data_IF_451198919630
#
_entry.id   IF_451198919630
#
_cell.length_a   1.000
_cell.length_b   1.000
_cell.length_c   1.000
_cell.angle_alpha   90.00
_cell.angle_beta   90.00
_cell.angle_gamma   90.00
#
_symmetry.space_group_name_H-M   'P 1'
#
loop_
_entity.id
_entity.type
_entity.pdbx_description
1 polymer ?
#
# COMPACT_ATOMS: atom_id res chain seq x y z
N UNK A 1 -40.38 -35.08 22.60
CA UNK A 1 -39.95 -35.18 23.84
C UNK A 1 -41.32 -34.10 24.68
N UNK A 2 -41.32 -34.54 25.64
CA UNK A 2 -42.48 -33.00 26.68
C UNK A 2 -41.53 -32.12 27.36
N UNK A 3 -42.13 -31.20 27.35
CA UNK A 3 -41.56 -30.12 28.02
C UNK A 3 -40.77 -30.28 29.57
N UNK A 4 -41.58 -31.03 30.52
CA UNK A 4 -41.40 -31.98 32.07
C UNK A 4 -39.80 -32.26 31.67
N UNK A 5 -39.53 -33.35 30.60
CA UNK A 5 -38.97 -33.69 30.44
C UNK A 5 -37.71 -32.75 29.67
N UNK A 6 -37.71 -31.83 28.67
CA UNK A 6 -36.55 -31.12 28.55
C UNK A 6 -36.13 -30.36 30.25
N UNK A 7 -37.32 -29.73 31.32
CA UNK A 7 -36.85 -29.48 31.99
C UNK A 7 -35.92 -29.79 33.29
N UNK A 8 -36.34 -31.24 32.87
CA UNK A 8 -35.23 -32.05 34.03
C UNK A 8 -34.02 -32.46 33.19
N UNK A 9 -34.29 -32.39 31.77
CA UNK A 9 -32.58 -32.65 31.09
C UNK A 9 -31.86 -31.08 31.42
N UNK A 10 -32.47 -30.34 31.31
CA UNK A 10 -31.55 -28.70 31.89
C UNK A 10 -31.25 -28.78 33.43
N UNK A 11 -31.67 -29.52 34.03
CA UNK A 11 -31.13 -29.30 35.20
C UNK A 11 -30.15 -30.78 36.03
N UNK A 12 -30.38 -31.43 34.74
CA UNK A 12 -29.20 -32.75 35.23
C UNK A 12 -28.92 -32.96 34.16
N UNK A 13 -27.46 -32.99 33.92
CA UNK A 13 -26.56 -33.29 32.96
C UNK A 13 -26.35 -34.59 32.34
N UNK A 14 -26.63 -36.02 33.62
CA UNK A 14 -26.59 -37.43 32.66
C UNK A 14 -27.85 -37.62 32.37
N UNK A 15 -29.69 -36.48 32.39
CA UNK A 15 -30.84 -36.79 31.75
C UNK A 15 -30.16 -35.65 30.45
N UNK A 16 -29.68 -34.91 30.70
CA UNK A 16 -29.00 -33.69 29.29
C UNK A 16 -28.32 -34.97 28.03
N UNK A 17 -27.59 -35.33 28.77
CA UNK A 17 -26.49 -35.89 27.96
C UNK A 17 -27.60 -37.53 27.57
N UNK A 18 -28.20 -38.35 27.96
CA UNK A 18 -29.32 -39.32 27.28
C UNK A 18 -29.95 -38.43 26.48
N UNK A 19 -31.25 -37.08 26.93
CA UNK A 19 -32.02 -37.24 26.16
C UNK A 19 -31.27 -35.81 24.45
N UNK A 20 -29.90 -35.43 24.57
CA UNK A 20 -29.49 -35.08 23.72
C UNK A 20 -28.07 -35.93 22.93
N UNK A 21 -28.34 -36.81 22.08
CA UNK A 21 -27.48 -37.62 21.73
C UNK A 21 -26.75 -36.93 20.75
N UNK A 22 -27.48 -36.21 19.70
CA UNK A 22 -26.74 -35.54 18.22
C UNK A 22 -27.03 -33.69 18.38
N UNK A 23 -26.28 -33.17 17.59
CA UNK A 23 -27.16 -32.11 17.56
C UNK A 23 -28.51 -31.81 17.01
N UNK A 24 -28.91 -32.53 16.09
CA UNK A 24 -30.14 -32.84 15.60
C UNK A 24 -31.73 -32.79 16.36
N UNK A 25 -31.32 -33.16 17.66
CA UNK A 25 -31.78 -33.49 18.75
C UNK A 25 -32.15 -32.23 19.65
N UNK A 26 -31.22 -31.30 19.68
CA UNK A 26 -31.32 -30.03 20.10
C UNK A 26 -31.97 -29.28 19.15
N UNK A 27 -31.69 -28.78 17.79
CA UNK A 27 -32.92 -28.67 16.84
C UNK A 27 -33.80 -29.11 17.29
N UNK A 28 -34.42 -30.31 17.17
CA UNK A 28 -35.92 -30.50 17.46
C UNK A 28 -35.97 -30.08 18.89
N UNK A 29 -35.46 -29.97 19.71
CA UNK A 29 -35.91 -29.25 21.39
C UNK A 29 -35.97 -27.74 20.68
N UNK A 30 -35.38 -26.80 19.91
CA UNK A 30 -35.07 -25.72 20.43
C UNK A 30 -36.39 -25.36 19.01
N UNK A 31 -36.96 -26.54 18.37
CA UNK A 31 -38.09 -25.73 16.86
C UNK A 31 -39.39 -26.55 18.29
N UNK A 32 -39.07 -27.70 19.08
CA UNK A 32 -40.43 -27.78 19.67
C UNK A 32 -40.55 -26.98 20.92
N UNK A 33 -39.71 -26.39 21.46
CA UNK A 33 -39.35 -25.60 22.54
C UNK A 33 -38.57 -24.48 22.61
N UNK A 34 -39.41 -23.31 21.89
CA UNK A 34 -38.33 -22.33 21.42
C UNK A 34 -37.89 -21.22 22.27
N UNK A 35 -39.03 -21.26 23.39
CA UNK A 35 -38.63 -20.76 24.82
C UNK A 35 -37.31 -20.82 25.65
N UNK A 36 -37.07 -22.16 25.68
CA UNK A 36 -35.91 -23.16 26.29
C UNK A 36 -34.97 -22.64 25.69
N UNK A 37 -34.71 -22.31 24.40
CA UNK A 37 -33.54 -21.80 23.64
C UNK A 37 -32.25 -21.59 24.36
N UNK A 38 -32.29 -20.33 24.98
CA UNK A 38 -31.30 -19.33 25.76
C UNK A 38 -30.85 -20.68 26.97
N UNK A 39 -31.77 -21.53 27.30
CA UNK A 39 -31.40 -21.96 28.75
C UNK A 39 -30.61 -23.58 28.12
N UNK A 40 -30.83 -23.94 26.48
CA UNK A 40 -30.27 -25.41 26.08
C UNK A 40 -28.98 -24.74 25.80
N UNK A 41 -28.73 -23.33 24.90
CA UNK A 41 -27.45 -22.76 24.93
C UNK A 41 -26.34 -22.75 26.16
N UNK A 42 -27.01 -22.43 27.27
CA UNK A 42 -26.34 -22.02 28.40
C UNK A 42 -25.90 -23.22 28.60
N UNK A 43 -26.73 -24.27 29.13
CA UNK A 43 -26.37 -25.74 29.60
C UNK A 43 -25.15 -26.00 28.82
N UNK A 44 -25.39 -26.28 27.08
CA UNK A 44 -24.20 -26.35 26.54
C UNK A 44 -22.74 -25.86 26.60
N UNK A 45 -22.80 -24.14 26.93
CA UNK A 45 -21.82 -23.70 26.78
C UNK A 45 -21.03 -23.97 27.94
N UNK A 46 -21.69 -24.03 29.40
CA UNK A 46 -21.38 -24.48 30.90
C UNK A 46 -20.57 -25.70 30.59
N UNK A 47 -20.88 -26.48 30.10
CA UNK A 47 -20.53 -27.85 29.99
C UNK A 47 -19.46 -28.53 28.75
N UNK A 48 -18.15 -27.95 29.30
CA UNK A 48 -17.02 -28.78 28.17
C UNK A 48 -17.40 -29.59 27.57
N UNK A 49 -17.32 -30.69 28.79
CA UNK A 49 -17.49 -32.34 28.10
C UNK A 49 -18.81 -32.60 26.76
N UNK A 50 -19.67 -31.73 27.36
CA UNK A 50 -21.11 -31.67 26.56
C UNK A 50 -20.83 -30.80 25.40
N UNK A 51 -20.44 -29.85 25.58
CA UNK A 51 -20.01 -28.91 24.17
C UNK A 51 -19.18 -29.83 23.25
N UNK A 52 -18.09 -30.53 23.87
CA UNK A 52 -17.28 -31.43 22.99
C UNK A 52 -18.10 -32.77 22.12
N UNK A 53 -18.91 -33.45 23.51
CA UNK A 53 -19.42 -34.31 22.69
C UNK A 53 -20.45 -34.05 21.53
N UNK A 54 -21.18 -33.32 21.59
CA UNK A 54 -22.01 -32.24 21.00
C UNK A 54 -21.71 -31.92 19.79
N UNK A 55 -20.42 -31.12 19.75
CA UNK A 55 -19.87 -30.50 19.08
C UNK A 55 -18.48 -31.24 18.50
N UNK A 56 -18.13 -32.29 18.27
CA UNK A 56 -16.99 -33.19 17.82
C UNK A 56 -16.25 -32.54 17.20
N UNK A 57 -16.97 -31.60 16.10
CA UNK A 57 -15.78 -31.09 14.82
C UNK A 57 -16.77 -29.60 14.08
N UNK A 58 -16.06 -29.43 12.98
CA UNK A 58 -16.55 -28.17 12.56
C UNK A 58 -17.64 -27.78 11.77
N UNK A 59 -18.36 -29.36 11.16
CA UNK A 59 -19.36 -29.84 10.56
C UNK A 59 -20.89 -29.81 11.68
N UNK A 60 -20.34 -30.17 13.00
CA UNK A 60 -21.61 -29.58 14.20
C UNK A 60 -21.35 -28.13 14.77
N UNK A 61 -20.82 -27.79 14.11
CA UNK A 61 -20.35 -26.32 15.00
C UNK A 61 -21.14 -25.39 14.22
N UNK A 62 -21.25 -26.08 12.58
CA UNK A 62 -21.89 -25.11 11.77
C UNK A 62 -23.46 -24.76 11.92
N UNK A 63 -23.78 -26.57 12.08
CA UNK A 63 -25.46 -26.36 12.50
C UNK A 63 -25.90 -25.69 13.63
N UNK A 64 -25.09 -26.38 14.68
CA UNK A 64 -25.29 -25.35 16.12
C UNK A 64 -25.33 -23.79 15.87
N UNK A 65 -24.11 -23.34 15.22
CA UNK A 65 -24.53 -21.55 14.79
C UNK A 65 -25.73 -20.97 13.88
N UNK A 66 -26.53 -22.15 13.06
CA UNK A 66 -27.59 -21.56 13.05
C UNK A 66 -28.70 -21.99 14.20
N UNK A 67 -28.62 -22.63 14.92
CA UNK A 67 -29.59 -22.42 16.05
C UNK A 67 -29.08 -21.82 17.54
N UNK A 68 -27.42 -21.20 17.04
CA UNK A 68 -27.46 -20.71 18.44
C UNK A 68 -26.07 -19.65 18.14
N UNK A 69 -26.39 -18.66 17.25
CA UNK A 69 -25.23 -17.59 16.81
C UNK A 69 -24.16 -17.42 17.88
N UNK A 70 -24.42 -17.71 18.81
CA UNK A 70 -23.41 -17.13 20.19
C UNK A 70 -22.69 -18.30 20.74
N UNK A 71 -22.57 -19.44 19.77
CA UNK A 71 -21.64 -20.33 19.93
C UNK A 71 -20.32 -19.87 19.34
N UNK A 72 -20.65 -19.15 18.61
CA UNK A 72 -18.95 -18.70 17.95
C UNK A 72 -18.21 -18.09 18.60
N UNK A 73 -19.33 -16.92 19.71
CA UNK A 73 -18.72 -15.94 20.63
C UNK A 73 -17.48 -16.78 21.67
N UNK A 74 -18.06 -18.23 21.67
CA UNK A 74 -17.83 -18.88 23.36
C UNK A 74 -16.27 -19.54 22.28
N UNK A 75 -16.55 -20.08 21.10
CA UNK A 75 -15.18 -20.99 20.34
C UNK A 75 -14.35 -19.87 20.00
N UNK A 76 -14.21 -18.42 19.68
CA UNK A 76 -13.57 -17.61 19.59
C UNK A 76 -12.78 -17.35 21.35
N UNK A 77 -13.57 -17.25 22.33
CA UNK A 77 -12.68 -16.99 23.70
C UNK A 77 -12.24 -18.08 24.10
N UNK A 78 -12.04 -19.45 23.51
CA UNK A 78 -11.54 -20.61 24.35
C UNK A 78 -10.60 -21.23 23.38
N UNK A 79 -9.30 -20.39 22.65
CA UNK A 79 -8.35 -21.19 21.88
C UNK A 79 -8.00 -22.17 21.49
N UNK A 80 -8.62 -23.28 22.39
CA UNK A 80 -7.94 -24.81 22.09
C UNK A 80 -9.34 -25.25 21.30
N UNK A 81 -10.62 -24.53 21.76
CA UNK A 81 -11.67 -25.90 21.11
C UNK A 81 -12.08 -24.77 19.76
N UNK A 82 -11.26 -23.81 19.76
CA UNK A 82 -10.93 -23.07 18.23
C UNK A 82 -10.12 -23.72 17.54
N UNK A 83 -8.99 -24.55 18.33
CA UNK A 83 -8.25 -25.20 17.22
C UNK A 83 -8.39 -26.30 16.83
N UNK A 84 -8.83 -26.95 17.64
CA UNK A 84 -10.24 -28.67 17.57
C UNK A 84 -11.38 -28.28 16.82
N UNK A 85 -12.05 -27.39 16.64
CA UNK A 85 -13.22 -26.93 16.15
C UNK A 85 -12.67 -26.49 14.51
N UNK A 86 -11.54 -25.52 14.73
CA UNK A 86 -11.12 -25.29 13.33
C UNK A 86 -9.86 -26.12 12.89
N UNK A 87 -9.72 -27.47 12.92
CA UNK A 87 -8.98 -28.01 12.49
C UNK A 87 -7.92 -27.64 10.52
N UNK A 88 -8.89 -27.76 9.79
CA UNK A 88 -8.26 -26.78 8.45
C UNK A 88 -8.99 -25.82 7.59
N UNK A 89 -8.00 -25.02 7.10
CA UNK A 89 -7.99 -24.04 6.05
C UNK A 89 -9.54 -24.09 5.02
N UNK A 90 -10.01 -25.18 4.95
CA UNK A 90 -11.19 -25.01 4.36
C UNK A 90 -12.83 -24.85 5.76
N UNK A 91 -12.40 -25.54 6.74
CA UNK A 91 -13.11 -25.62 7.71
C UNK A 91 -13.59 -23.74 7.95
N UNK A 92 -12.27 -23.02 7.98
CA UNK A 92 -12.21 -21.71 8.58
C UNK A 92 -13.27 -20.81 7.74
N UNK A 93 -12.63 -20.98 6.51
CA UNK A 93 -13.38 -19.97 5.37
C UNK A 93 -14.57 -20.74 4.72
N UNK A 94 -14.77 -21.50 4.37
CA UNK A 94 -16.26 -21.94 4.42
C UNK A 94 -17.19 -21.14 5.62
N UNK A 95 -16.80 -21.89 6.69
CA UNK A 95 -17.65 -21.12 8.14
C UNK A 95 -17.94 -18.87 7.45
N UNK A 96 -16.75 -18.78 7.49
CA UNK A 96 -16.94 -17.26 7.02
C UNK A 96 -18.41 -16.85 6.13
N UNK A 97 -17.78 -17.80 4.92
CA UNK A 97 -18.70 -18.02 3.52
C UNK A 97 -20.20 -18.04 4.17
N UNK A 98 -20.59 -18.98 4.80
CA UNK A 98 -21.69 -19.59 5.15
C UNK A 98 -22.73 -18.80 6.40
N UNK A 99 -21.65 -17.80 7.31
CA UNK A 99 -21.85 -17.45 7.78
C UNK A 99 -21.59 -15.66 8.34
N UNK A 100 -22.03 -15.35 7.10
CA UNK A 100 -21.41 -13.73 7.47
C UNK A 100 -21.45 -12.94 8.39
N UNK A 101 -22.69 -13.07 9.04
CA UNK A 101 -22.70 -12.48 10.55
C UNK A 101 -21.80 -12.77 11.50
N UNK A 102 -21.05 -14.01 11.36
CA UNK A 102 -19.73 -13.86 12.05
C UNK A 102 -18.91 -14.62 11.23
N UNK A 103 -18.35 -13.97 9.90
CA UNK A 103 -17.52 -14.04 9.02
C UNK A 103 -16.44 -12.85 9.88
N UNK A 104 -16.81 -11.54 9.90
CA UNK A 104 -16.20 -10.33 10.68
C UNK A 104 -15.58 -10.85 12.19
N UNK A 105 -16.22 -11.34 13.03
CA UNK A 105 -15.79 -12.18 14.09
C UNK A 105 -14.28 -13.04 13.88
N UNK A 106 -14.23 -13.78 13.00
CA UNK A 106 -13.93 -15.26 12.61
C UNK A 106 -12.47 -14.36 11.89
N UNK A 107 -12.58 -13.49 11.18
CA UNK A 107 -11.35 -12.47 10.63
C UNK A 107 -10.42 -11.31 11.49
N UNK A 108 -11.75 -10.87 12.36
CA UNK A 108 -11.02 -10.17 13.56
C UNK A 108 -10.33 -11.31 14.77
N UNK A 109 -10.79 -12.01 15.21
CA UNK A 109 -9.57 -13.43 15.73
C UNK A 109 -8.55 -13.69 15.04
N UNK A 110 -8.77 -14.11 13.66
CA UNK A 110 -7.57 -14.55 13.13
C UNK A 110 -6.66 -13.42 12.63
N UNK A 111 -7.12 -12.14 12.72
CA UNK A 111 -5.68 -11.41 12.29
C UNK A 111 -5.29 -10.53 13.74
N UNK A 112 -6.09 -11.12 14.70
CA UNK A 112 -5.36 -10.80 16.01
C UNK A 112 -5.11 -11.55 16.88
N UNK A 113 -4.66 -12.93 16.32
CA UNK A 113 -4.10 -13.70 16.82
C UNK A 113 -3.02 -14.64 15.89
N UNK A 114 -1.82 -14.10 15.92
CA UNK A 114 -0.70 -13.96 14.81
C UNK A 114 -0.54 -15.60 14.50
N UNK A 115 -0.07 -16.47 15.82
CA UNK A 115 -0.34 -17.87 15.99
C UNK A 115 -1.57 -18.52 14.65
N UNK A 116 -2.68 -18.22 15.05
CA UNK A 116 -3.29 -18.73 14.13
C UNK A 116 -3.59 -18.26 12.91
N UNK A 117 -3.02 -16.90 12.57
CA UNK A 117 -2.77 -16.29 11.01
C UNK A 117 -2.16 -16.91 10.22
N UNK A 118 -1.02 -17.30 10.87
CA UNK A 118 0.19 -18.13 10.12
C UNK A 118 -0.02 -19.71 10.34
N UNK A 119 -0.89 -19.97 11.02
CA UNK A 119 -1.27 -21.65 10.85
C UNK A 119 -2.44 -21.96 9.40
N UNK A 120 -3.28 -20.69 9.31
CA UNK A 120 -3.94 -20.48 8.38
C UNK A 120 -3.74 -19.91 7.02
N UNK A 121 -2.38 -19.23 6.94
CA UNK A 121 -1.73 -18.80 5.76
C UNK A 121 -0.30 -19.11 5.89
N UNK A 122 0.25 -20.52 5.95
CA UNK A 122 1.29 -20.36 6.27
C UNK A 122 2.51 -19.83 5.34
N UNK A 123 2.13 -19.68 3.87
CA UNK A 123 3.46 -19.02 3.06
C UNK A 123 2.86 -18.36 1.92
N UNK A 124 3.10 -17.51 1.32
CA UNK A 124 2.39 -16.76 -0.39
C UNK A 124 1.88 -17.20 -1.16
N UNK A 125 1.97 -18.58 -1.32
CA UNK A 125 0.91 -19.14 -2.05
C UNK A 125 -0.48 -19.47 -1.34
N UNK A 126 -0.41 -19.81 0.16
CA UNK A 126 -2.35 -19.60 0.56
C UNK A 126 -2.08 -18.51 0.69
N UNK A 127 -1.57 -17.36 1.00
CA UNK A 127 -2.05 -16.40 1.03
C UNK A 127 -2.77 -15.53 -0.29
N UNK A 128 -2.01 -16.07 -1.56
CA UNK A 128 -2.51 -15.93 -2.90
C UNK A 128 -4.05 -17.00 -2.90
N UNK A 129 -4.11 -17.95 -3.30
CA UNK A 129 -4.42 -18.71 -2.94
C UNK A 129 -6.23 -18.21 -2.34
N UNK A 130 -6.08 -18.05 -1.26
CA UNK A 130 -6.71 -17.34 -0.14
C UNK A 130 -7.43 -16.13 -0.35
N UNK A 131 -6.63 -15.42 -0.91
CA UNK A 131 -7.63 -13.71 -1.42
C UNK A 131 -8.13 -14.47 -2.74
N UNK A 132 -7.47 -15.19 -3.74
CA UNK A 132 -8.13 -15.43 -5.22
C UNK A 132 -9.61 -16.26 -4.80
N UNK A 133 -9.84 -17.12 -3.54
CA UNK A 133 -10.94 -18.23 -3.63
C UNK A 133 -11.85 -16.74 -2.52
N UNK A 134 -11.85 -15.96 -2.13
CA UNK A 134 -12.62 -14.98 -1.18
C UNK A 134 -12.06 -13.48 -1.40
N UNK A 135 -12.46 -13.14 -2.71
CA UNK A 135 -11.85 -11.70 -3.09
C UNK A 135 -12.69 -10.48 -2.44
N UNK A 136 -13.87 -10.62 -1.75
CA UNK A 136 -14.74 -10.03 -0.96
C UNK A 136 -13.77 -9.74 0.36
N UNK A 137 -12.99 -10.78 0.55
CA UNK A 137 -11.78 -10.48 2.12
C UNK A 137 -10.87 -10.24 1.82
N UNK A 138 -10.12 -10.16 -0.11
CA UNK A 138 -8.61 -10.01 -0.31
C UNK A 138 -7.78 -8.87 0.10
N UNK A 139 -8.52 -7.90 -0.34
CA UNK A 139 -8.37 -6.74 0.48
C UNK A 139 -8.00 -6.64 1.79
N UNK A 140 -8.72 -7.03 2.51
CA UNK A 140 -8.35 -6.79 3.89
C UNK A 140 -7.62 -7.64 4.89
N UNK A 141 -7.42 -9.06 3.90
CA UNK A 141 -6.20 -10.26 3.87
C UNK A 141 -5.07 -9.42 3.75
N UNK A 142 -4.56 -8.70 2.23
CA UNK A 142 -3.32 -8.06 1.81
C UNK A 142 -3.12 -7.04 2.76
N UNK A 143 -4.42 -5.99 3.20
CA UNK A 143 -3.92 -4.86 4.04
C UNK A 143 -3.42 -5.42 5.69
N UNK A 144 -4.11 -5.98 6.49
CA UNK A 144 -3.21 -7.08 7.28
C UNK A 144 -1.48 -6.98 7.64
N UNK A 145 -1.20 -8.32 5.83
CA UNK A 145 0.08 -8.66 5.81
C UNK A 145 0.79 -7.51 5.34
N UNK A 146 0.17 -6.76 4.66
CA UNK A 146 1.04 -4.89 4.51
C UNK A 146 1.06 -4.18 5.88
N UNK A 147 0.20 -4.25 6.67
CA UNK A 147 1.01 -3.04 8.09
C UNK A 147 1.72 -4.00 9.17
N UNK A 148 1.76 -5.30 8.74
CA UNK A 148 2.53 -6.47 10.30
C UNK A 148 3.83 -6.53 9.43
N UNK A 149 4.87 -6.01 9.79
CA UNK A 149 6.12 -6.12 8.99
C UNK A 149 6.69 -7.52 9.40
N UNK A 150 6.64 -8.34 10.51
CA UNK A 150 6.78 -9.92 10.01
C UNK A 150 6.16 -10.52 9.62
N UNK A 151 4.62 -10.65 9.19
CA UNK A 151 3.90 -11.07 8.09
C UNK A 151 4.32 -10.58 6.47
N UNK A 152 4.59 -9.63 6.59
CA UNK A 152 5.07 -9.16 5.29
C UNK A 152 6.55 -9.47 4.79
N UNK A 153 7.57 -9.59 5.71
CA UNK A 153 8.76 -10.35 5.53
C UNK A 153 8.39 -11.60 5.34
N UNK A 154 7.67 -12.48 6.26
CA UNK A 154 7.40 -14.04 5.85
C UNK A 154 6.92 -14.51 4.67
N UNK A 155 5.72 -13.61 4.56
CA UNK A 155 4.48 -13.51 3.12
C UNK A 155 5.43 -13.00 1.99
N UNK A 156 5.99 -12.05 1.73
CA UNK A 156 7.22 -12.10 0.91
C UNK A 156 8.83 -12.01 1.19
N UNK A 157 8.96 -12.62 1.15
CA UNK A 157 10.68 -13.39 1.77
C UNK A 157 11.49 -12.42 0.32
N UNK A 158 10.52 -12.98 -0.71
CA UNK A 158 11.47 -12.65 -2.24
C UNK A 158 10.59 -11.33 -2.94
N UNK A 159 11.17 -10.95 -3.84
CA UNK A 159 10.57 -10.09 -5.00
C UNK A 159 9.75 -11.25 -6.08
N UNK A 160 10.19 -12.40 -5.91
CA UNK A 160 9.25 -13.81 -6.34
C UNK A 160 7.90 -13.60 -5.86
N UNK A 161 7.99 -13.61 -4.90
CA UNK A 161 6.60 -13.83 -3.97
C UNK A 161 5.84 -12.84 -4.32
N UNK A 162 6.28 -11.97 -4.08
CA UNK A 162 5.79 -10.33 -4.43
C UNK A 162 4.97 -10.21 -6.28
N UNK A 163 5.96 -11.04 -6.59
CA UNK A 163 5.73 -11.54 -8.52
C UNK A 163 4.56 -11.82 -8.83
N UNK A 164 4.33 -12.90 -8.14
CA UNK A 164 3.44 -14.36 -8.20
C UNK A 164 2.01 -13.39 -7.49
N UNK A 165 1.84 -12.55 -6.67
CA UNK A 165 0.70 -12.09 -6.08
C UNK A 165 0.53 -11.08 -6.59
N UNK A 166 1.48 -9.49 -7.30
CA UNK A 166 0.58 -9.25 -8.22
C UNK A 166 0.19 -9.92 -9.58
N UNK A 167 0.25 -10.87 -9.90
CA UNK A 167 0.37 -11.58 -10.97
C UNK A 167 -1.36 -12.03 -11.11
N UNK A 168 -1.36 -13.01 -10.26
CA UNK A 168 -2.99 -13.48 -9.00
C UNK A 168 -3.86 -12.62 -8.92
N UNK A 169 -3.42 -11.62 -8.07
CA UNK A 169 -4.43 -10.50 -7.55
C UNK A 169 -4.22 -9.34 -8.02
N UNK A 170 -4.23 -9.37 -9.56
CA UNK A 170 -3.89 -7.47 -10.05
C UNK A 170 -4.75 -7.07 -9.22
N UNK A 171 -6.03 -7.00 -9.07
CA UNK A 171 -7.00 -5.85 -8.44
C UNK A 171 -6.26 -5.29 -7.47
N UNK A 172 -5.54 -6.08 -6.18
CA UNK A 172 -5.01 -5.25 -4.99
C UNK A 172 -3.38 -5.20 -5.08
N UNK A 173 -2.48 -4.98 -6.43
CA UNK A 173 -1.71 -4.84 -6.78
C UNK A 173 -1.07 -3.11 -6.36
N UNK A 174 -2.42 -2.49 -6.62
CA UNK A 174 -2.14 -0.50 -5.86
C UNK A 174 -1.54 -0.73 -4.36
N UNK A 175 -2.51 -1.92 -3.44
CA UNK A 175 -2.65 -1.40 -2.34
C UNK A 175 -0.92 -1.75 -1.36
N UNK A 176 -0.28 -2.94 -2.36
CA UNK A 176 0.42 -3.88 -1.51
C UNK A 176 1.64 -2.65 -2.59
N UNK A 177 1.77 -2.19 -3.57
CA UNK A 177 2.36 -1.23 -4.45
C UNK A 177 2.92 -0.01 -3.54
N UNK A 178 1.38 0.69 -3.23
CA UNK A 178 1.71 1.62 -1.92
C UNK A 178 1.91 1.43 -0.77
N UNK A 179 1.83 0.68 -0.21
CA UNK A 179 2.13 0.22 1.01
C UNK A 179 3.74 -0.19 0.73
N UNK A 180 4.60 -0.75 0.21
CA UNK A 180 5.90 -0.76 -0.32
C UNK A 180 6.90 0.02 -0.28
N UNK A 181 6.01 1.15 -1.30
CA UNK A 181 6.78 2.00 -1.16
C UNK A 181 6.73 3.27 0.24
N UNK A 182 5.61 3.22 0.78
CA UNK A 182 6.06 3.36 2.34
C UNK A 182 6.77 2.92 3.06
N UNK A 183 7.44 2.02 2.77
CA UNK A 183 8.04 1.23 3.81
C UNK A 183 9.47 0.98 3.26
N UNK A 184 10.93 2.23 3.19
CA UNK A 184 11.98 1.96 2.49
C UNK A 184 12.59 0.61 2.92
N UNK A 185 12.72 0.49 4.20
CA UNK A 185 13.45 -1.26 4.42
C UNK A 185 13.06 -1.77 3.68
N UNK A 186 11.81 -2.50 3.49
CA UNK A 186 11.07 -3.71 2.79
C UNK A 186 11.38 -3.59 1.42
N UNK A 187 11.43 -2.49 0.66
CA UNK A 187 11.77 -2.30 -0.66
C UNK A 187 12.94 -2.35 -0.70
N UNK A 188 13.60 -2.03 -0.19
CA UNK A 188 15.28 -2.61 -0.41
C UNK A 188 15.40 -3.71 -0.48
N UNK A 189 14.79 -4.32 0.84
CA UNK A 189 14.98 -5.63 1.11
C UNK A 189 14.51 -6.96 0.01
N UNK A 190 13.65 -6.23 -0.98
CA UNK A 190 12.52 -7.37 -1.46
C UNK A 190 13.33 -6.63 -3.00
N UNK A 191 13.82 -5.30 -3.11
CA UNK A 191 14.81 -4.95 -4.58
C UNK A 191 16.25 -4.83 -4.26
N UNK A 192 17.09 -5.57 -3.52
CA UNK A 192 18.10 -5.53 -3.37
C UNK A 192 19.48 -5.10 -4.05
N UNK A 193 19.05 -5.54 -5.37
CA UNK A 193 20.06 -5.23 -6.74
C UNK A 193 19.57 -5.38 -7.94
N UNK A 194 20.18 -4.51 -9.23
CA UNK A 194 19.20 -4.57 -10.65
C UNK A 194 18.73 -5.58 -11.25
N UNK A 195 19.31 -7.04 -10.62
CA UNK A 195 18.73 -8.10 -11.25
C UNK A 195 17.35 -8.01 -11.10
N UNK A 196 17.30 -7.96 -9.30
CA UNK A 196 15.41 -7.62 -8.46
C UNK A 196 14.76 -7.31 -9.37
N UNK A 197 14.83 -5.90 -8.93
CA UNK A 197 14.62 -4.81 -10.10
C UNK A 197 14.22 -5.39 -11.84
N UNK A 198 14.97 -5.75 -12.32
CA UNK A 198 14.79 -6.19 -13.53
C UNK A 198 13.72 -7.52 -14.15
N UNK A 199 13.98 -8.17 -13.19
CA UNK A 199 12.71 -9.73 -12.77
C UNK A 199 11.54 -8.97 -12.50
N UNK A 200 11.44 -7.74 -11.57
CA UNK A 200 9.94 -7.19 -12.07
C UNK A 200 9.90 -6.38 -12.90
N UNK A 201 10.19 -5.88 -13.61
CA UNK A 201 10.32 -4.88 -14.64
C UNK A 201 9.13 -4.54 -15.60
N UNK A 202 8.26 -5.79 -16.29
CA UNK A 202 7.20 -5.96 -16.09
C UNK A 202 6.20 -5.00 -14.97
N UNK A 203 6.09 -5.50 -14.14
CA UNK A 203 5.52 -4.97 -12.79
C UNK A 203 5.66 -3.61 -12.09
N UNK A 204 6.96 -3.73 -12.58
CA UNK A 204 7.74 -2.07 -12.13
C UNK A 204 6.13 -1.00 -12.94
N UNK A 205 6.11 -1.30 -14.28
CA UNK A 205 4.85 -0.63 -14.98
C UNK A 205 3.95 0.10 -14.24
N UNK A 206 3.04 -0.99 -12.78
CA UNK A 206 2.41 -0.23 -12.43
C UNK A 206 3.12 0.86 -11.09
N UNK A 207 4.45 0.76 -11.11
CA UNK A 207 5.20 1.58 -9.54
C UNK A 207 5.65 2.74 -10.44
N UNK A 208 5.63 2.33 -11.60
CA UNK A 208 5.66 3.73 -12.42
C UNK A 208 4.75 4.92 -12.76
N UNK A 209 3.47 3.96 -13.14
CA UNK A 209 2.48 4.38 -13.41
C UNK A 209 1.88 5.35 -11.92
N UNK A 210 2.06 4.69 -10.81
CA UNK A 210 2.06 5.12 -9.61
C UNK A 210 2.96 6.23 -9.28
N UNK A 211 4.20 5.91 -9.46
CA UNK A 211 5.30 6.89 -9.34
C UNK A 211 5.21 8.47 -10.12
N UNK A 212 4.99 8.26 -11.50
CA UNK A 212 4.45 9.70 -12.15
C UNK A 212 3.54 10.50 -11.76
N UNK A 213 2.45 10.14 -11.00
CA UNK A 213 1.15 10.86 -10.43
C UNK A 213 1.17 11.06 -9.48
N UNK A 214 2.42 10.55 -8.24
CA UNK A 214 3.02 10.76 -7.16
C UNK A 214 4.62 11.51 -6.79
N UNK A 215 4.73 12.12 -6.15
CA UNK A 215 5.94 12.49 -6.37
C UNK A 215 7.13 12.28 -5.22
N UNK A 216 5.78 11.34 -4.09
CA UNK A 216 6.99 10.91 -2.94
C UNK A 216 7.00 9.17 -3.28
N UNK A 217 5.99 8.93 -3.89
CA UNK A 217 6.23 7.38 -4.84
C UNK A 217 7.45 7.48 -5.61
N UNK A 218 7.55 8.53 -6.72
CA UNK A 218 8.68 9.04 -7.45
C UNK A 218 10.43 8.93 -6.72
N UNK A 219 10.11 9.76 -6.24
CA UNK A 219 11.23 10.62 -4.92
C UNK A 219 11.57 8.66 -4.36
N UNK A 220 11.18 7.89 -3.88
CA UNK A 220 11.06 6.61 -3.45
C UNK A 220 11.94 5.86 -4.06
N UNK A 221 10.88 5.23 -5.61
CA UNK A 221 11.46 4.49 -6.52
C UNK A 221 12.47 4.81 -7.35
N UNK A 222 12.69 6.14 -7.51
CA UNK A 222 14.16 6.94 -8.39
C UNK A 222 14.85 8.23 -7.29
N UNK A 223 15.43 7.33 -6.25
CA UNK A 223 16.38 7.88 -5.28
C UNK A 223 17.56 8.49 -5.64
N UNK A 224 18.11 8.06 -6.56
CA UNK A 224 19.30 8.87 -7.16
C UNK A 224 19.43 8.52 -8.91
N UNK A 225 20.10 9.03 -9.45
CA UNK A 225 20.65 9.15 -10.79
C UNK A 225 21.23 7.69 -11.89
N UNK A 226 21.58 6.88 -10.94
CA UNK A 226 21.68 5.73 -11.27
C UNK A 226 20.83 4.49 -11.19
N UNK A 227 19.97 4.86 -10.43
CA UNK A 227 18.42 4.20 -10.47
C UNK A 227 17.57 4.66 -11.35
N UNK A 228 17.16 5.69 -11.67
CA UNK A 228 16.62 6.25 -13.04
C UNK A 228 17.43 5.62 -14.15
N UNK A 229 18.69 5.86 -14.28
CA UNK A 229 18.83 5.23 -15.94
C UNK A 229 19.34 3.66 -16.00
N UNK A 230 18.99 2.95 -14.74
CA UNK A 230 18.79 1.81 -14.81
C UNK A 230 17.30 1.21 -14.96
N UNK A 231 16.17 2.51 -14.49
CA UNK A 231 14.94 1.76 -14.36
C UNK A 231 14.74 2.51 -15.73
N UNK A 232 14.85 3.33 -16.96
CA UNK A 232 14.84 3.72 -18.36
C UNK A 232 15.52 2.59 -18.94
N UNK A 233 16.65 1.89 -18.61
CA UNK A 233 17.32 1.11 -19.33
C UNK A 233 16.51 -0.38 -19.40
N UNK A 234 15.94 -0.90 -18.23
CA UNK A 234 14.99 -2.19 -18.12
C UNK A 234 13.51 -2.13 -18.68
N UNK A 235 13.06 -0.76 -18.60
CA UNK A 235 12.04 -0.38 -18.86
C UNK A 235 11.29 0.70 -19.93
N UNK A 236 11.96 0.78 -21.32
CA UNK A 236 12.08 1.48 -22.41
C UNK A 236 10.93 2.19 -23.02
N UNK A 237 9.89 0.94 -22.86
CA UNK A 237 8.24 1.77 -23.35
C UNK A 237 7.57 2.90 -22.24
N UNK A 238 8.49 2.77 -21.09
CA UNK A 238 8.12 3.84 -20.09
C UNK A 238 9.11 5.36 -20.08
N UNK A 239 9.87 5.10 -21.01
CA UNK A 239 11.02 6.49 -20.71
C UNK A 239 10.90 7.46 -21.04
N UNK A 240 9.89 7.50 -21.91
CA UNK A 240 9.03 8.70 -22.53
C UNK A 240 8.35 9.63 -21.76
N UNK A 241 7.97 8.73 -20.61
CA UNK A 241 6.70 9.14 -20.03
C UNK A 241 7.61 9.90 -18.64
N UNK A 242 8.54 8.34 -18.29
CA UNK A 242 9.86 9.43 -16.94
C UNK A 242 10.60 10.84 -17.19
N UNK A 243 10.76 10.85 -19.13
CA UNK A 243 11.49 11.71 -19.01
C UNK A 243 10.73 13.18 -18.77
N UNK A 244 9.32 12.84 -19.59
CA UNK A 244 8.46 13.72 -19.33
C UNK A 244 8.26 14.47 -17.97
N UNK A 245 8.16 13.34 -17.30
CA UNK A 245 7.70 13.60 -16.00
C UNK A 245 8.73 14.32 -14.94
N UNK A 246 10.07 14.03 -15.53
CA UNK A 246 11.53 14.72 -14.54
C UNK A 246 11.14 16.17 -15.49
N UNK A 247 11.08 16.23 -16.73
CA UNK A 247 11.33 17.35 -17.88
C UNK A 247 10.06 18.64 -17.05
N UNK A 248 8.66 18.40 -16.94
CA UNK A 248 7.65 19.07 -16.44
C UNK A 248 7.92 19.24 -14.81
N UNK A 249 8.81 18.95 -14.23
CA UNK A 249 9.27 18.47 -12.26
C UNK A 249 10.51 19.26 -12.18
N UNK A 250 10.24 20.85 -12.11
CA UNK A 250 11.73 21.60 -11.70
C UNK A 250 12.51 21.06 -10.45
N UNK A 251 11.66 20.80 -9.72
CA UNK A 251 12.37 20.23 -8.64
C UNK A 251 12.98 18.61 -8.36
N UNK A 252 12.27 17.77 -9.33
CA UNK A 252 12.69 16.33 -9.38
C UNK A 252 13.95 16.67 -11.09
N UNK A 253 13.49 16.75 -11.55
CA UNK A 253 14.86 17.39 -12.46
C UNK A 253 15.87 18.27 -11.59
N UNK A 254 15.67 19.20 -10.74
CA UNK A 254 17.37 19.57 -9.90
C UNK A 254 17.52 18.09 -9.04
N UNK A 255 16.75 17.70 -8.16
CA UNK A 255 17.25 16.38 -7.61
C UNK A 255 18.05 15.39 -8.45
N UNK A 256 17.99 14.79 -9.23
CA UNK A 256 18.12 13.97 -9.92
C UNK A 256 19.62 14.50 -10.81
N UNK A 257 19.66 15.79 -11.50
CA UNK A 257 20.89 16.33 -12.28
C UNK A 257 21.16 17.38 -10.94
N UNK A 258 21.51 17.11 -10.09
CA UNK A 258 22.50 18.29 -9.09
C UNK A 258 23.81 18.97 -9.46
N UNK A 259 24.19 18.22 -10.40
CA UNK A 259 25.75 18.53 -11.85
C UNK A 259 25.45 18.06 -12.97
N UNK A 260 26.16 18.60 -13.69
CA UNK A 260 26.73 18.67 -15.02
C UNK A 260 26.83 17.41 -15.21
N UNK A 261 27.99 17.00 -14.56
CA UNK A 261 28.21 15.39 -14.94
C UNK A 261 27.21 14.14 -15.01
N UNK A 262 26.21 14.43 -14.34
CA UNK A 262 25.00 13.54 -14.15
C UNK A 262 23.98 13.56 -15.18
N UNK A 263 24.07 15.17 -15.55
CA UNK A 263 23.53 15.35 -16.58
C UNK A 263 23.61 14.99 -18.16
N UNK A 264 25.08 15.15 -18.45
CA UNK A 264 26.09 15.17 -19.16
C UNK A 264 25.48 12.88 -19.47
N UNK A 265 26.04 12.37 -18.73
CA UNK A 265 26.02 11.43 -18.81
C UNK A 265 24.46 10.47 -19.06
N UNK A 266 23.47 11.44 -18.67
CA UNK A 266 21.69 10.71 -18.94
C UNK A 266 22.06 11.17 -20.45
N UNK A 267 22.82 12.66 -20.75
CA UNK A 267 22.50 12.89 -22.40
C UNK A 267 23.09 11.79 -23.16
N UNK A 268 24.32 11.64 -22.66
CA UNK A 268 25.19 10.29 -23.25
C UNK A 268 24.07 8.79 -23.78
N UNK A 269 23.72 8.54 -22.84
CA UNK A 269 23.36 7.16 -22.54
C UNK A 269 21.57 7.20 -23.43
N UNK A 270 21.39 8.71 -22.75
CA UNK A 270 19.88 8.37 -24.10
C UNK A 270 19.71 10.07 -25.07
N UNK A 271 20.68 10.37 -26.23
CA UNK A 271 20.74 11.23 -26.97
C UNK A 271 19.97 11.53 -27.22
N UNK A 272 17.97 10.86 -27.49
CA UNK A 272 17.05 11.90 -28.45
C UNK A 272 16.16 12.48 -27.25
N UNK A 273 16.97 12.91 -25.90
CA UNK A 273 16.56 13.90 -24.76
C UNK A 273 17.19 14.82 -24.69
N UNK A 274 19.27 14.81 -25.41
CA UNK A 274 19.88 15.44 -25.27
C UNK A 274 19.29 17.19 -25.27
N UNK A 275 18.97 17.10 -26.30
CA UNK A 275 18.37 18.62 -26.58
C UNK A 275 17.35 19.36 -25.52
N UNK A 276 16.27 18.14 -24.94
CA UNK A 276 15.50 18.68 -24.51
C UNK A 276 15.78 18.80 -22.80
N UNK A 277 17.03 18.08 -22.51
CA UNK A 277 17.43 18.28 -20.73
C UNK A 277 18.41 19.17 -20.95
N UNK A 278 18.87 19.76 -22.06
CA UNK A 278 19.55 21.20 -21.99
C UNK A 278 18.83 22.42 -21.88
N UNK A 279 17.51 22.32 -22.78
CA UNK A 279 16.37 23.83 -22.64
C UNK A 279 16.09 23.76 -21.32
N UNK A 280 16.01 22.47 -20.69
CA UNK A 280 15.26 22.34 -19.38
C UNK A 280 15.74 22.93 -18.33
N UNK A 281 16.91 22.35 -18.74
CA UNK A 281 18.63 23.32 -17.84
C UNK A 281 18.40 24.39 -17.63
N UNK A 282 18.34 25.05 -19.41
CA UNK A 282 18.54 27.31 -19.43
C UNK A 282 17.10 27.31 -18.95
N UNK A 283 16.14 26.59 -19.12
CA UNK A 283 14.60 27.39 -18.16
C UNK A 283 14.67 27.40 -16.85
N UNK A 284 15.55 26.39 -16.19
CA UNK A 284 14.91 26.47 -15.11
C UNK A 284 16.32 27.60 -14.16
N UNK A 285 17.58 27.57 -15.68
CA UNK A 285 18.37 29.13 -14.96
C UNK A 285 17.82 30.21 -15.30
N UNK A 286 17.05 30.84 -16.12
CA UNK A 286 16.21 31.59 -16.84
C UNK A 286 15.33 31.85 -15.42
N UNK A 287 14.40 30.94 -15.02
CA UNK A 287 13.62 30.98 -14.05
C UNK A 287 14.17 31.74 -12.68
N UNK A 288 15.27 30.95 -12.76
CA UNK A 288 16.25 31.54 -11.26
C UNK A 288 16.86 32.81 -11.12
N UNK A 289 16.93 33.72 -12.50
CA UNK A 289 17.16 35.10 -13.27
C UNK A 289 16.05 35.95 -12.77
N UNK A 290 14.88 35.39 -13.53
CA UNK A 290 13.54 36.16 -13.11
C UNK A 290 13.35 36.17 -11.46
N UNK A 291 13.95 35.43 -10.77
CA UNK A 291 13.52 35.23 -9.24
C UNK A 291 13.75 36.69 -8.70
N UNK A 292 15.84 36.42 -9.13
CA UNK A 292 16.29 37.69 -8.51
C UNK A 292 15.77 38.92 -9.08
N UNK A 293 15.49 38.97 -10.43
CA UNK A 293 14.77 40.66 -10.73
C UNK A 293 13.79 40.55 -10.41
N UNK A 294 12.52 39.75 -9.76
CA UNK A 294 11.43 40.08 -9.43
C UNK A 294 11.90 40.95 -7.53
N UNK A 295 13.36 39.73 -6.88
CA UNK A 295 13.18 39.95 -5.75
C UNK A 295 13.96 41.51 -5.61
N UNK A 296 15.15 42.00 -6.92
CA UNK A 296 15.67 43.57 -7.32
C UNK A 296 14.51 44.40 -7.38
N UNK A 297 13.49 44.32 -7.79
CA UNK A 297 12.74 45.28 -8.40
C UNK A 297 11.74 45.41 -7.00
N UNK A 298 11.19 44.65 -6.31
CA UNK A 298 10.44 44.35 -5.13
C UNK A 298 11.14 45.31 -3.75
N UNK A 299 12.74 45.40 -4.24
CA UNK A 299 13.86 46.32 -3.48
C UNK A 299 13.66 47.37 -3.46
N UNK A 300 13.81 47.49 -5.07
CA UNK A 300 13.80 49.13 -5.51
C UNK A 300 12.74 49.69 -5.45
N UNK A 301 11.24 48.72 -5.37
CA UNK A 301 10.18 50.02 -4.75
C UNK A 301 9.48 49.85 -3.33
N UNK A 302 10.58 49.64 -2.71
CA UNK A 302 10.67 49.53 -1.01
C UNK A 302 11.48 50.70 -0.83
N UNK A 303 12.41 51.30 -1.52
CA UNK A 303 13.63 52.24 -1.06
C UNK A 303 13.32 53.46 -2.44
N UNK A 304 12.37 53.50 -3.00
CA UNK A 304 12.10 54.53 -4.06
C UNK A 304 13.45 54.51 -4.78
N UNK A 305 13.57 56.15 -5.68
CA UNK A 305 14.21 56.15 -6.40
C UNK A 305 15.74 55.71 -6.22
N UNK A 306 15.98 55.80 -4.67
CA UNK A 306 17.83 55.69 -4.26
C UNK A 306 18.15 54.39 -4.68
N UNK A 307 17.18 52.99 -4.89
CA UNK A 307 17.96 51.83 -5.32
C UNK A 307 18.88 51.67 -6.47
N UNK A 308 18.40 52.57 -7.52
CA UNK A 308 19.41 52.36 -8.80
C UNK A 308 20.05 53.87 -9.02
N UNK A 309 19.91 54.59 -8.16
CA UNK A 309 20.94 55.73 -7.72
C UNK A 309 22.40 55.38 -6.68
N UNK A 310 21.71 54.68 -6.28
CA UNK A 310 23.07 53.69 -4.86
C UNK A 310 23.58 52.45 -5.68
N UNK A 311 22.93 52.19 -6.58
CA UNK A 311 23.58 50.86 -7.36
C UNK A 311 24.73 51.18 -7.97
N UNK A 312 26.15 50.23 -8.06
CA UNK A 312 27.40 50.83 -8.79
C UNK A 312 26.93 50.47 -9.88
N UNK A 313 27.29 51.10 -11.29
CA UNK A 313 27.22 50.62 -12.93
C UNK A 313 27.25 49.66 -13.01
N UNK A 314 28.75 49.13 -12.50
CA UNK A 314 29.22 47.68 -12.90
C UNK A 314 27.51 46.73 -12.48
N UNK A 315 26.93 46.63 -11.55
CA UNK A 315 26.20 45.72 -10.67
C UNK A 315 24.80 46.12 -11.67
N UNK A 316 24.51 47.13 -12.54
CA UNK A 316 23.28 47.19 -13.08
C UNK A 316 23.53 46.91 -14.59
N UNK A 317 24.99 46.93 -15.16
CA UNK A 317 25.45 46.49 -16.31
C UNK A 317 25.37 44.34 -15.77
N UNK A 318 25.53 44.35 -15.33
CA UNK A 318 25.77 43.14 -14.67
C UNK A 318 24.38 42.38 -14.46
N UNK A 319 23.37 42.94 -13.89
CA UNK A 319 21.88 43.06 -14.28
C UNK A 319 21.24 42.83 -15.68
N UNK A 320 21.56 43.77 -16.16
CA UNK A 320 20.97 43.61 -17.47
C UNK A 320 21.40 42.74 -18.79
N UNK A 321 22.92 42.51 -18.13
CA UNK A 321 23.77 41.13 -18.98
C UNK A 321 23.25 39.38 -18.63
N UNK A 322 22.84 39.78 -16.61
CA UNK A 322 22.31 38.53 -16.50
C UNK A 322 20.75 38.13 -17.00
N UNK A 323 19.81 39.45 -17.21
CA UNK A 323 18.85 39.16 -16.97
C UNK A 323 18.32 38.98 -18.66
N UNK A 324 18.88 39.61 -19.73
CA UNK A 324 18.58 39.35 -21.24
C UNK A 324 18.28 37.78 -21.85
N UNK A 325 17.63 37.36 -22.08
CA UNK A 325 17.90 35.65 -22.95
C UNK A 325 18.86 36.02 -23.95
N UNK A 326 20.09 35.13 -23.67
CA UNK A 326 21.14 35.42 -24.34
C UNK A 326 20.79 34.74 -26.00
N UNK A 327 19.68 34.49 -26.12
CA UNK A 327 18.63 34.09 -27.75
C UNK A 327 18.38 35.30 -28.28
N UNK A 328 17.98 36.44 -27.70
CA UNK A 328 17.41 37.46 -28.47
C UNK A 328 18.31 38.88 -28.73
N UNK A 329 19.39 39.06 -27.85
CA UNK A 329 20.20 39.97 -27.91
C UNK A 329 21.81 39.57 -27.57
N UNK A 330 22.49 40.11 -28.68
CA UNK A 330 23.75 40.00 -28.46
C UNK A 330 24.43 40.51 -27.55
N UNK A 331 25.21 40.11 -26.67
CA UNK A 331 26.80 40.81 -25.99
C UNK A 331 26.63 42.64 -26.00
N UNK A 332 26.97 42.79 -27.16
CA UNK A 332 26.97 43.76 -27.44
C UNK A 332 25.59 45.06 -27.24
N UNK A 333 24.89 44.50 -27.71
CA UNK A 333 23.42 44.93 -28.28
C UNK A 333 23.00 45.18 -26.37
N UNK A 334 22.48 43.91 -25.39
CA UNK A 334 22.72 44.36 -24.22
C UNK A 334 22.97 45.76 -23.33
N UNK A 335 24.89 45.20 -23.95
CA UNK A 335 25.56 46.96 -23.35
C UNK A 335 24.91 47.94 -24.02
N UNK A 336 24.45 48.12 -25.29
CA UNK A 336 24.07 48.98 -26.13
C UNK A 336 22.29 49.39 -25.15
N UNK A 337 22.01 49.34 -25.23
CA UNK A 337 20.50 48.90 -25.00
C UNK A 337 20.33 49.42 -23.10
N UNK A 338 21.37 48.68 -22.59
CA UNK A 338 21.66 49.24 -21.03
C UNK A 338 21.72 50.81 -20.85
N UNK A 339 23.26 51.15 -21.65
CA UNK A 339 23.76 52.40 -21.95
C UNK A 339 22.20 53.60 -22.84
N UNK A 340 21.27 53.17 -23.61
CA UNK A 340 20.24 53.77 -24.34
C UNK A 340 19.09 53.88 -22.79
N UNK A 341 18.81 52.91 -22.04
CA UNK A 341 18.00 53.34 -20.95
C UNK A 341 18.17 54.48 -20.40
N UNK A 342 19.50 54.52 -19.73
CA UNK A 342 20.45 55.42 -18.86
C UNK A 342 20.52 56.91 -19.59
N UNK A 343 20.53 56.98 -20.93
CA UNK A 343 20.80 58.56 -21.91
C UNK A 343 19.01 58.69 -22.02
N UNK A 344 18.06 57.83 -21.73
CA UNK A 344 16.57 58.60 -21.51
C UNK A 344 16.04 59.26 -20.25
N UNK A 345 16.79 59.55 -19.44
CA UNK A 345 16.91 60.85 -18.12
C UNK A 345 16.37 62.33 -18.82
#
# INVERSE_FOLDING_TARGET
>A
MQESELMAALQNPEVFKRSFATTDDLERAVTEFPQHRENLIHSLLNNFDEFKRLLPNNKTLRGATTLFPHVIHFVLNNPQEFKRLFTSKFDFWWTIEKFPHNGKMLLDYLFNTPSEFQRFIPNNHILRATAAAYPEYAQILINHVMNHPEELKRLFATAYDLDNTLQEIPLHSEVIIYSLLKKPEEFTRLFSNGDTLYYTSEKLSCFIEHATTNPTAFKRLIANTKDFHLILKLLPQYTEKLMNYIMNNPAEFKRLFPNNAELNETKTLFPEYANRLTQQKDSLKNLIEMQKNALMLKQAKRTEHAFFEAMPNETIANIVTYTSNFSLLSKDDSFKEASSLMAQK
#
